data_IF_272253991414
#
_entry.id   IF_272253991414
#
_cell.length_a   1.000
_cell.length_b   1.000
_cell.length_c   1.000
_cell.angle_alpha   90.00
_cell.angle_beta   90.00
_cell.angle_gamma   90.00
#
_symmetry.space_group_name_H-M   'P 1'
#
loop_
_entity.id
_entity.type
_entity.pdbx_description
1 polymer ?
#
# COMPACT_ATOMS: atom_id res chain seq x y z
N UNK A 1 -23.54 -16.09 -8.57
CA UNK A 1 -23.15 -14.82 -7.20
C UNK A 1 -22.53 -13.88 -7.68
N UNK A 2 -22.27 -12.65 -7.39
CA UNK A 2 -21.23 -12.17 -7.84
C UNK A 2 -20.16 -12.17 -6.44
N UNK A 3 -19.04 -12.39 -7.12
CA UNK A 3 -17.75 -12.66 -6.38
C UNK A 3 -17.52 -10.74 -5.46
N UNK A 4 -18.16 -10.82 -4.66
CA UNK A 4 -18.24 -9.28 -3.54
C UNK A 4 -16.75 -9.49 -2.93
N UNK A 5 -15.91 -8.24 -2.56
CA UNK A 5 -14.71 -8.53 -2.10
C UNK A 5 -14.72 -7.51 -0.59
N UNK A 6 -14.36 -7.80 0.75
CA UNK A 6 -14.37 -6.57 1.48
C UNK A 6 -12.32 -5.94 0.86
N UNK A 7 -13.04 -4.77 0.66
CA UNK A 7 -11.57 -4.15 0.08
C UNK A 7 -11.67 -2.86 0.77
N UNK A 8 -10.55 -2.08 0.72
CA UNK A 8 -10.20 -0.66 1.77
C UNK A 8 -9.58 0.23 0.67
N UNK A 9 -10.17 1.97 0.43
CA UNK A 9 -9.76 2.73 -0.38
C UNK A 9 -9.53 3.74 0.57
N UNK A 10 -8.42 4.45 0.28
CA UNK A 10 -7.88 5.32 1.01
C UNK A 10 -7.72 6.62 -0.16
N UNK A 11 -8.22 7.82 0.79
CA UNK A 11 -8.59 9.71 0.12
C UNK A 11 -8.27 10.00 0.72
N UNK A 12 -8.24 11.72 0.08
CA UNK A 12 -7.86 12.49 0.66
C UNK A 12 -8.68 13.16 1.81
N UNK A 13 -8.45 14.17 2.47
CA UNK A 13 -8.86 14.37 3.58
C UNK A 13 -10.89 15.13 3.03
N UNK A 14 -11.03 15.51 2.15
CA UNK A 14 -12.24 15.50 1.41
C UNK A 14 -12.99 14.80 0.45
N UNK A 15 -12.20 13.15 0.92
CA UNK A 15 -13.32 11.66 0.59
C UNK A 15 -12.94 11.87 -1.35
N UNK A 16 -11.85 12.59 -1.68
CA UNK A 16 -11.26 12.25 -3.28
C UNK A 16 -10.16 11.38 -3.27
N UNK A 17 -10.01 10.51 -4.37
CA UNK A 17 -8.69 10.44 -4.85
C UNK A 17 -8.20 10.89 -5.93
N UNK A 18 -7.23 10.53 -6.58
CA UNK A 18 -6.50 11.54 -7.60
C UNK A 18 -7.54 11.46 -8.67
N UNK A 19 -7.93 12.47 -10.02
CA UNK A 19 -8.68 12.50 -10.88
C UNK A 19 -10.06 13.54 -9.95
N UNK A 20 -10.04 13.37 -8.92
CA UNK A 20 -10.98 14.15 -8.12
C UNK A 20 -12.48 13.66 -7.49
N UNK A 21 -12.36 11.87 -8.11
CA UNK A 21 -13.58 11.41 -7.59
C UNK A 21 -13.87 11.30 -6.44
N UNK A 22 -14.82 10.97 -6.25
CA UNK A 22 -15.61 11.42 -4.81
C UNK A 22 -16.08 9.75 -4.39
N UNK A 23 -15.83 9.51 -3.18
CA UNK A 23 -16.07 8.33 -1.88
C UNK A 23 -17.18 9.13 -1.28
N UNK A 24 -18.47 8.39 -1.14
CA UNK A 24 -19.23 8.68 -0.05
C UNK A 24 -20.07 7.34 -0.11
N UNK A 25 -20.44 7.33 1.84
CA UNK A 25 -20.88 6.21 1.84
C UNK A 25 -21.76 6.06 1.45
N UNK A 26 -22.50 4.33 0.88
CA UNK A 26 -23.77 4.39 0.29
C UNK A 26 -23.90 4.36 -1.54
N UNK A 27 -22.59 4.92 -1.93
CA UNK A 27 -22.34 5.52 -3.23
C UNK A 27 -21.47 3.96 -4.06
N UNK A 28 -22.01 3.85 -5.26
CA UNK A 28 -21.02 3.03 -5.57
C UNK A 28 -20.40 3.97 -7.19
N UNK A 29 -18.91 3.60 -7.23
CA UNK A 29 -18.13 4.36 -8.27
C UNK A 29 -17.77 2.97 -9.30
N UNK A 30 -17.75 3.35 -10.43
CA UNK A 30 -17.18 2.65 -11.69
C UNK A 30 -15.75 3.35 -12.29
N UNK A 31 -15.44 2.26 -12.89
CA UNK A 31 -13.90 2.62 -13.48
C UNK A 31 -14.61 2.81 -15.09
N UNK A 32 -14.21 3.94 -15.98
CA UNK A 32 -14.28 4.51 -17.14
C UNK A 32 -13.56 3.93 -17.94
N UNK A 33 -12.48 3.33 -18.19
CA UNK A 33 -11.88 2.02 -18.93
C UNK A 33 -12.62 1.16 -19.25
N UNK A 34 -12.67 0.41 -20.31
CA UNK A 34 -13.14 -1.34 -20.74
C UNK A 34 -12.27 -2.31 -20.80
N UNK A 35 -10.58 -2.00 -20.47
CA UNK A 35 -9.49 -3.22 -19.87
C UNK A 35 -9.75 -3.45 -18.55
N UNK A 36 -8.83 -4.15 -18.36
CA UNK A 36 -8.35 -4.52 -16.79
C UNK A 36 -7.51 -4.12 -16.18
N UNK A 37 -6.45 -3.64 -17.09
CA UNK A 37 -5.34 -3.10 -16.98
C UNK A 37 -4.90 -2.40 -15.66
N UNK A 38 -4.19 -2.79 -14.58
CA UNK A 38 -4.20 -1.88 -13.10
C UNK A 38 -2.69 -0.36 -13.96
N UNK A 39 -3.41 0.48 -12.79
CA UNK A 39 -2.69 2.24 -13.03
C UNK A 39 -3.46 2.50 -14.51
N UNK A 40 -4.29 2.42 -14.78
CA UNK A 40 -5.12 3.10 -15.58
C UNK A 40 -6.53 3.57 -15.50
N UNK A 41 -7.36 4.26 -15.99
CA UNK A 41 -8.70 4.06 -15.94
C UNK A 41 -9.39 2.70 -16.09
N UNK A 42 -8.96 1.76 -16.49
CA UNK A 42 -9.69 0.48 -16.78
C UNK A 42 -10.33 0.13 -15.47
N UNK A 43 -9.61 0.31 -14.37
CA UNK A 43 -10.06 -0.35 -12.81
C UNK A 43 -9.93 0.73 -11.91
N UNK A 44 -10.69 1.11 -10.94
CA UNK A 44 -11.18 1.41 -9.92
C UNK A 44 -9.68 0.84 -8.71
N UNK A 45 -8.58 0.98 -8.48
CA UNK A 45 -7.54 0.86 -7.27
C UNK A 45 -8.24 0.34 -6.14
N UNK A 46 -7.65 -0.25 -5.04
CA UNK A 46 -8.04 -0.57 -3.36
C UNK A 46 -6.88 -1.28 -3.17
N UNK A 47 -6.89 -1.66 -1.87
CA UNK A 47 -6.40 -2.59 -0.93
C UNK A 47 -7.36 -4.19 -0.49
N UNK A 48 -6.44 -4.94 -0.14
CA UNK A 48 -7.39 -6.20 0.83
C UNK A 48 -6.92 -5.69 2.05
N UNK A 49 -5.98 -5.15 2.87
CA UNK A 49 -5.76 -5.04 3.87
C UNK A 49 -5.41 -3.38 4.23
N UNK A 50 -6.29 -2.86 5.28
CA UNK A 50 -6.45 -1.28 5.59
C UNK A 50 -4.73 -0.83 6.05
N UNK A 51 -3.99 -1.48 6.43
CA UNK A 51 -2.70 -1.21 7.05
C UNK A 51 -1.33 -1.55 5.98
N UNK A 52 -1.64 -2.06 4.64
CA UNK A 52 -1.48 -1.86 3.63
C UNK A 52 -1.45 -0.91 2.90
N UNK A 53 -2.94 -0.13 2.81
CA UNK A 53 -3.16 1.09 2.29
C UNK A 53 -2.62 1.97 2.71
N UNK A 54 -2.11 1.77 3.78
CA UNK A 54 -1.35 3.31 4.43
C UNK A 54 0.35 3.42 4.09
N UNK A 55 0.52 1.70 4.42
CA UNK A 55 2.02 1.60 3.69
C UNK A 55 2.80 2.27 2.60
N UNK A 56 1.76 2.23 1.72
CA UNK A 56 1.58 2.24 0.70
C UNK A 56 1.29 3.79 -0.03
N UNK A 57 0.48 4.58 0.87
CA UNK A 57 0.47 6.04 0.89
C UNK A 57 1.14 7.10 0.11
N UNK A 58 2.64 6.72 0.32
CA UNK A 58 3.49 7.45 -0.11
C UNK A 58 3.88 7.65 -1.05
N UNK A 59 3.63 6.28 -1.86
CA UNK A 59 4.16 5.68 -3.07
C UNK A 59 2.87 5.94 -3.97
N UNK A 60 1.47 5.55 -3.55
CA UNK A 60 0.54 5.02 -4.43
C UNK A 60 -0.44 6.69 -4.63
N UNK A 61 -0.31 7.37 -3.39
CA UNK A 61 -1.64 8.21 -3.11
C UNK A 61 -0.70 10.00 -2.33
N UNK A 62 0.31 9.57 -1.73
CA UNK A 62 0.44 10.77 -1.18
C UNK A 62 -0.04 12.08 0.22
N UNK A 63 -1.32 11.44 -0.32
CA UNK A 63 -2.23 12.14 0.71
C UNK A 63 -1.69 12.38 1.85
N UNK A 64 -1.48 13.35 2.77
CA UNK A 64 -1.24 13.84 3.76
C UNK A 64 -1.88 13.78 5.49
N UNK A 65 -3.27 13.66 4.98
CA UNK A 65 -4.20 13.17 6.08
C UNK A 65 -5.39 12.82 4.99
N UNK A 66 -5.32 11.37 4.96
CA UNK A 66 -5.71 10.51 4.44
C UNK A 66 -6.98 9.94 5.32
N UNK A 67 -8.39 9.63 4.46
CA UNK A 67 -9.34 8.89 5.07
C UNK A 67 -8.88 7.44 4.67
N UNK A 68 -9.81 6.29 5.43
CA UNK A 68 -10.05 4.92 4.72
C UNK A 68 -11.31 4.43 4.53
N UNK A 69 -11.67 3.92 3.83
CA UNK A 69 -13.06 3.53 3.47
C UNK A 69 -12.97 2.11 3.29
N UNK A 70 -13.82 0.90 4.25
CA UNK A 70 -14.29 -0.06 3.76
C UNK A 70 -15.09 -0.07 2.79
N UNK A 71 -14.90 -1.10 1.56
CA UNK A 71 -15.68 -0.81 0.57
C UNK A 71 -15.75 -2.21 -0.20
N UNK A 72 -16.66 -2.43 -0.92
CA UNK A 72 -16.86 -3.95 -1.55
C UNK A 72 -17.11 -3.31 -2.97
N UNK A 73 -16.24 -5.07 -3.71
CA UNK A 73 -16.56 -4.39 -5.12
C UNK A 73 -15.95 -5.95 -5.72
N UNK A 74 -15.75 -5.94 -7.13
CA UNK A 74 -15.62 -6.82 -8.03
C UNK A 74 -13.98 -7.05 -7.89
N UNK A 75 -13.03 -8.29 -8.20
CA UNK A 75 -11.83 -8.04 -8.54
C UNK A 75 -11.74 -8.66 -9.66
N UNK A 76 -11.07 -7.95 -10.77
CA UNK A 76 -10.90 -7.93 -12.15
C UNK A 76 -9.43 -8.30 -12.61
N UNK A 77 -8.58 -7.60 -11.58
CA UNK A 77 -6.94 -7.40 -11.71
C UNK A 77 -6.54 -7.08 -10.33
N UNK A 78 -5.19 -7.64 -10.14
CA UNK A 78 -4.41 -7.80 -8.70
C UNK A 78 -2.98 -7.78 -9.14
N UNK A 79 -2.45 -7.24 -8.47
CA UNK A 79 -0.64 -6.99 -8.24
C UNK A 79 -0.80 -7.61 -6.35
N UNK A 80 0.88 -7.87 -6.40
CA UNK A 80 1.16 -7.98 -4.90
C UNK A 80 0.74 -6.74 -3.68
N UNK A 81 0.30 -6.05 -4.55
CA UNK A 81 0.02 -4.59 -3.74
C UNK A 81 -1.44 -4.31 -3.75
N UNK A 82 -2.01 -4.55 -4.53
CA UNK A 82 -3.70 -3.83 -4.73
C UNK A 82 -4.38 -4.46 -5.64
N UNK A 83 -5.25 -4.23 -5.74
CA UNK A 83 -6.55 -5.46 -6.86
C UNK A 83 -7.31 -3.72 -7.53
N UNK A 84 -7.72 -3.93 -8.73
CA UNK A 84 -8.31 -3.02 -9.62
C UNK A 84 -9.88 -3.96 -9.99
N UNK A 85 -10.71 -3.26 -9.29
CA UNK A 85 -12.09 -3.40 -9.21
C UNK A 85 -13.21 -2.61 -11.07
N UNK A 86 -14.11 -3.12 -11.42
CA UNK A 86 -15.33 -2.53 -12.31
C UNK A 86 -15.93 -1.46 -11.53
N UNK A 87 -15.93 -2.05 -10.43
CA UNK A 87 -17.02 -0.74 -9.19
C UNK A 87 -16.29 -0.99 -8.08
N UNK A 88 -16.48 0.03 -7.22
CA UNK A 88 -16.42 -0.26 -5.39
C UNK A 88 -17.59 0.43 -4.61
N UNK A 89 -18.12 0.35 -4.12
CA UNK A 89 -19.23 0.90 -3.34
C UNK A 89 -18.68 0.90 -1.76
N UNK A 90 -18.56 2.49 -1.13
CA UNK A 90 -18.21 3.00 0.10
C UNK A 90 -19.75 2.23 0.74
N UNK A 91 -18.89 1.32 2.13
CA UNK A 91 -19.96 0.84 3.01
C UNK A 91 -19.50 2.19 4.01
N UNK A 92 -18.58 2.28 4.67
CA UNK A 92 -18.29 3.10 5.69
C UNK A 92 -17.13 3.45 5.84
N UNK A 93 -16.53 4.80 6.56
CA UNK A 93 -15.09 5.10 6.49
C UNK A 93 -15.13 4.24 8.20
N UNK A 94 -14.07 3.95 8.33
CA UNK A 94 -13.19 3.03 9.42
C UNK A 94 -11.83 3.63 10.00
N UNK A 95 -11.31 3.06 10.75
CA UNK A 95 -10.21 3.90 11.47
C UNK A 95 -8.65 3.62 10.38
N UNK A 96 -8.10 4.87 10.67
CA UNK A 96 -7.00 4.36 9.76
C UNK A 96 -6.09 4.08 10.58
N UNK A 97 -5.53 2.97 10.31
CA UNK A 97 -4.10 2.19 10.78
C UNK A 97 -2.96 3.54 10.84
N UNK A 98 -2.32 3.08 12.16
CA UNK A 98 -1.28 3.99 13.00
C UNK A 98 -0.22 3.18 12.66
N UNK A 99 0.62 2.68 11.86
CA UNK A 99 2.05 1.84 11.93
C UNK A 99 2.98 2.97 12.67
N UNK A 100 3.34 2.10 13.53
CA UNK A 100 4.99 2.63 14.22
C UNK A 100 5.57 2.93 13.35
N UNK A 101 6.78 3.90 13.54
CA UNK A 101 7.95 4.59 13.33
C UNK A 101 9.16 2.96 12.56
N UNK A 102 8.96 1.97 13.70
CA UNK A 102 9.55 0.97 13.37
C UNK A 102 8.80 -0.67 12.02
N UNK A 103 7.46 -0.19 12.55
CA UNK A 103 6.55 -1.10 11.62
C UNK A 103 7.42 -0.62 9.91
N UNK A 104 7.34 0.46 9.86
CA UNK A 104 7.37 1.29 8.70
C UNK A 104 8.69 0.99 8.01
N UNK A 105 9.80 1.11 9.04
CA UNK A 105 10.91 0.82 8.74
C UNK A 105 11.30 -0.74 8.50
N UNK A 106 10.57 -1.48 9.25
CA UNK A 106 10.61 -2.59 9.08
C UNK A 106 10.08 -3.31 7.44
N UNK A 107 9.13 -2.54 6.98
CA UNK A 107 8.77 -2.62 5.61
C UNK A 107 9.38 -1.90 5.06
N UNK A 108 9.88 -0.97 4.88
CA UNK A 108 11.00 -0.33 3.80
C UNK A 108 11.89 -1.47 3.63
N UNK A 109 12.65 -2.06 4.81
CA UNK A 109 13.95 -2.76 4.81
C UNK A 109 13.70 -3.97 4.13
N UNK A 110 12.52 -4.65 4.59
CA UNK A 110 12.25 -6.01 3.70
C UNK A 110 11.64 -5.72 2.36
N UNK A 111 11.23 -4.76 2.34
CA UNK A 111 11.46 -4.03 0.15
C UNK A 111 13.03 -3.79 -0.30
N UNK A 112 13.54 -3.58 0.21
CA UNK A 112 14.87 -3.66 -0.30
C UNK A 112 15.50 -4.34 0.34
N UNK A 113 14.70 -5.82 0.77
CA UNK A 113 15.74 -6.93 0.96
C UNK A 113 15.70 -7.67 -0.25
N UNK A 114 14.26 -7.54 -1.11
CA UNK A 114 14.27 -8.07 -2.07
C UNK A 114 15.05 -7.37 -3.63
N UNK A 115 15.38 -6.80 -3.62
CA UNK A 115 15.83 -5.61 -4.78
C UNK A 115 17.20 -5.79 -4.79
N UNK A 116 17.45 -5.27 -3.57
CA UNK A 116 18.95 -4.96 -3.13
C UNK A 116 19.86 -5.65 -2.71
N UNK A 117 20.77 -5.59 -3.63
CA UNK A 117 21.30 -7.32 -3.34
C UNK A 117 23.22 -7.05 -3.03
N UNK A 118 23.65 -5.71 -2.85
CA UNK A 118 24.76 -5.36 -1.72
C UNK A 118 25.03 -6.10 -0.23
N UNK A 119 25.88 -7.02 0.05
CA UNK A 119 25.90 -7.72 0.82
C UNK A 119 26.09 -6.98 2.30
N UNK A 120 26.98 -5.80 2.14
CA UNK A 120 26.76 -5.42 3.40
C UNK A 120 25.87 -4.40 4.20
N UNK A 121 24.51 -3.61 3.31
CA UNK A 121 23.25 -3.63 3.55
C UNK A 121 22.38 -4.72 4.26
N UNK A 122 22.67 -5.71 3.19
CA UNK A 122 21.76 -6.86 3.71
C UNK A 122 21.92 -7.46 4.69
N UNK A 123 23.29 -7.65 5.28
CA UNK A 123 23.96 -7.58 6.94
C UNK A 123 23.20 -6.96 6.98
N UNK A 124 23.38 -5.76 7.37
CA UNK A 124 22.96 -4.77 8.41
C UNK A 124 20.90 -4.95 8.44
N UNK A 125 20.82 -5.07 7.33
CA UNK A 125 19.36 -4.90 7.21
C UNK A 125 18.25 -5.99 8.44
N UNK A 126 19.62 -7.34 8.06
CA UNK A 126 18.97 -8.39 8.76
C UNK A 126 19.42 -8.12 10.31
N UNK A 127 20.56 -7.63 10.90
CA UNK A 127 20.70 -7.18 11.81
C UNK A 127 19.89 -6.50 12.61
N UNK A 128 19.19 -5.65 12.00
CA UNK A 128 18.22 -4.78 12.22
C UNK A 128 16.75 -5.49 12.43
N UNK A 129 16.67 -6.38 12.15
CA UNK A 129 15.59 -6.90 11.59
C UNK A 129 15.13 -8.10 12.49
N UNK A 130 16.64 -8.61 13.43
CA UNK A 130 16.80 -9.44 14.37
C UNK A 130 16.94 -8.71 16.02
N UNK A 131 16.74 -7.06 15.48
CA UNK A 131 17.46 -6.72 16.87
C UNK A 131 18.58 -6.31 17.48
N UNK A 132 19.71 -7.19 16.90
CA UNK A 132 21.06 -7.14 16.88
C UNK A 132 21.44 -5.87 16.86
N UNK A 133 21.47 -4.78 16.06
CA UNK A 133 21.42 -3.39 15.64
C UNK A 133 20.28 -2.62 14.99
N UNK A 134 19.54 -2.05 16.13
CA UNK A 134 19.16 -1.12 15.75
C UNK A 134 19.14 0.40 15.78
N UNK A 135 20.56 0.78 15.70
CA UNK A 135 21.48 1.81 16.09
C UNK A 135 21.26 2.76 14.68
N UNK A 136 20.56 4.11 15.32
CA UNK A 136 19.80 5.07 14.70
C UNK A 136 20.49 5.64 12.99
N UNK A 137 21.82 5.52 13.11
CA UNK A 137 22.80 5.58 12.19
C UNK A 137 22.23 4.40 10.79
N UNK A 138 21.91 3.62 11.56
CA UNK A 138 21.46 2.31 10.54
C UNK A 138 19.92 2.51 9.73
N UNK A 139 19.25 3.14 10.22
CA UNK A 139 18.09 4.12 9.52
C UNK A 139 18.73 5.05 8.91
N UNK A 140 19.36 5.68 8.39
CA UNK A 140 19.96 6.75 7.59
C UNK A 140 20.50 5.98 6.79
N UNK A 141 21.03 5.10 6.39
CA UNK A 141 22.01 3.79 5.57
C UNK A 141 20.63 3.08 4.90
N UNK A 142 20.09 2.75 5.81
CA UNK A 142 18.40 2.72 4.60
C UNK A 142 17.59 3.28 3.74
N UNK A 143 17.42 4.78 4.38
CA UNK A 143 16.74 5.62 3.48
C UNK A 143 17.78 6.15 2.35
N UNK A 144 19.16 6.29 2.53
CA UNK A 144 20.28 6.25 1.32
C UNK A 144 19.83 5.52 0.37
N UNK A 145 19.82 4.08 0.65
CA UNK A 145 20.25 2.90 0.03
C UNK A 145 18.56 2.90 -0.90
N UNK A 146 17.59 3.37 -0.40
CA UNK A 146 16.21 3.15 -0.35
C UNK A 146 15.87 4.27 -1.79
N UNK A 147 17.27 5.29 -1.81
CA UNK A 147 16.55 6.50 -2.46
C UNK A 147 17.63 5.94 -3.82
N UNK A 148 18.14 5.41 -3.91
CA UNK A 148 19.02 4.76 -4.89
C UNK A 148 18.56 3.44 -5.52
N UNK A 149 17.90 2.87 -4.82
CA UNK A 149 16.77 1.47 -5.80
C UNK A 149 15.50 2.29 -6.26
N UNK A 150 15.26 2.34 -7.68
CA UNK A 150 14.21 2.69 -8.53
C UNK A 150 13.07 2.10 -7.87
N UNK A 151 11.86 2.32 -7.58
CA UNK A 151 10.88 2.26 -6.61
C UNK A 151 9.92 1.58 -7.42
N UNK A 152 10.21 0.96 -8.41
CA UNK A 152 8.83 -0.20 -9.63
C UNK A 152 9.04 -1.71 -8.79
N UNK A 153 9.81 -2.14 -7.84
CA UNK A 153 10.00 -3.01 -7.23
C UNK A 153 9.57 -3.23 -5.79
N UNK A 154 9.77 -2.16 -4.97
CA UNK A 154 9.26 -2.37 -3.52
C UNK A 154 7.79 -2.63 -3.09
N UNK A 155 6.89 -2.93 -4.18
CA UNK A 155 5.64 -2.92 -4.53
C UNK A 155 5.00 -4.39 -3.70
N UNK A 156 6.03 -5.32 -4.56
CA UNK A 156 5.80 -6.95 -4.75
C UNK A 156 6.01 -7.31 -2.99
N UNK A 157 6.71 -7.03 -1.77
CA UNK A 157 6.79 -7.00 -0.77
C UNK A 157 6.15 -6.58 0.61
N UNK A 158 4.82 -5.80 0.41
CA UNK A 158 4.61 -5.20 1.17
C UNK A 158 3.56 -6.49 2.17
N UNK A 159 3.11 -7.32 1.14
CA UNK A 159 1.82 -8.46 1.44
C UNK A 159 2.73 -9.41 2.29
N UNK A 160 4.16 -9.94 2.40
CA UNK A 160 4.59 -10.66 3.55
C UNK A 160 4.48 -10.63 4.73
N UNK A 161 4.74 -8.62 5.10
CA UNK A 161 4.80 -8.32 6.67
C UNK A 161 3.12 -7.96 7.08
N UNK A 162 2.35 -8.19 6.21
CA UNK A 162 1.20 -7.87 6.58
C UNK A 162 0.32 -9.48 6.98
N UNK A 163 1.08 -10.86 6.18
CA UNK A 163 0.67 -11.89 6.39
C UNK A 163 1.12 -12.49 7.45
N UNK A 164 2.78 -11.90 8.07
CA UNK A 164 3.02 -12.44 9.23
C UNK A 164 2.64 -11.98 10.66
N UNK A 165 2.07 -11.06 10.27
CA UNK A 165 1.47 -10.42 11.27
C UNK A 165 2.48 -9.18 12.34
N UNK A 166 3.56 -8.76 11.75
CA UNK A 166 4.57 -7.78 12.29
C UNK A 166 3.82 -6.34 12.20
#
# INVERSE_FOLDING_TARGET
>A
MKNEHTLYKLTDINCRTHGGMLWEVGKTNYATGKGTKLCTADVLHAYTDPLLAVLFNPLHAGFENPRIFRITGDIVAMDNMKVGSKWQRVEYETDLPKPTIEVRITFAILCGLEVYQDSNWRMWAWNWLDGSNRAADAAAYAAYAAADVKLISIADMAFMLVADGI
#
